data_IF_539942661542
#
_entry.id   IF_539942661542
#
_cell.length_a   1.000
_cell.length_b   1.000
_cell.length_c   1.000
_cell.angle_alpha   90.00
_cell.angle_beta   90.00
_cell.angle_gamma   90.00
#
_symmetry.space_group_name_H-M   'P 1'
#
loop_
_entity.id
_entity.type
_entity.pdbx_description
1 polymer ?
#
# COMPACT_ATOMS: atom_id res chain seq x y z
N UNK A 1 -68.91 57.80 3.92
CA UNK A 1 -68.24 56.95 4.67
C UNK A 1 -67.95 55.26 4.00
N UNK A 2 -67.06 55.21 3.00
CA UNK A 2 -66.98 53.64 2.62
C UNK A 2 -65.60 52.99 3.20
N UNK A 3 -65.18 52.37 4.12
CA UNK A 3 -64.02 51.85 4.91
C UNK A 3 -63.84 50.81 3.71
N UNK A 4 -62.63 50.22 2.78
CA UNK A 4 -62.04 49.46 2.51
C UNK A 4 -60.97 48.59 3.10
N UNK A 5 -61.79 47.52 3.30
CA UNK A 5 -60.11 47.30 4.65
C UNK A 5 -59.38 46.47 3.29
N UNK A 6 -58.06 46.84 2.98
CA UNK A 6 -57.36 46.00 2.32
C UNK A 6 -56.41 45.10 3.38
N UNK A 7 -56.76 44.12 2.90
CA UNK A 7 -56.34 42.16 3.47
C UNK A 7 -54.71 42.44 2.43
N UNK A 8 -53.67 42.92 3.55
CA UNK A 8 -51.96 42.57 3.16
C UNK A 8 -51.71 41.95 4.01
N UNK A 9 -51.40 40.31 3.50
CA UNK A 9 -50.73 39.22 4.82
C UNK A 9 -50.00 38.91 3.52
N UNK A 10 -49.00 37.98 3.81
CA UNK A 10 -47.86 36.99 3.37
C UNK A 10 -47.41 36.89 1.99
N UNK A 11 -46.27 37.59 2.09
CA UNK A 11 -45.75 37.68 0.72
C UNK A 11 -43.97 37.70 1.03
N UNK A 12 -43.92 37.53 2.34
CA UNK A 12 -42.13 38.30 2.60
C UNK A 12 -41.31 37.20 2.75
N UNK A 13 -41.58 36.02 2.93
CA UNK A 13 -40.49 34.91 3.64
C UNK A 13 -39.72 34.18 2.63
N UNK A 14 -39.70 34.12 1.42
CA UNK A 14 -39.46 33.13 0.97
C UNK A 14 -37.86 33.88 -0.20
N UNK A 15 -37.60 35.09 -0.01
CA UNK A 15 -36.64 36.02 -0.24
C UNK A 15 -35.33 35.20 0.50
N UNK A 16 -35.78 35.88 1.94
CA UNK A 16 -34.40 35.78 2.83
C UNK A 16 -33.68 34.74 2.86
N UNK A 17 -34.02 33.41 2.76
CA UNK A 17 -33.49 32.05 2.64
C UNK A 17 -33.09 31.37 1.95
N UNK A 18 -33.07 32.18 0.43
CA UNK A 18 -32.05 31.64 -0.69
C UNK A 18 -30.56 32.39 -0.37
N UNK A 19 -30.73 33.46 -0.22
CA UNK A 19 -29.38 33.60 0.16
C UNK A 19 -28.08 32.97 0.99
N UNK A 20 -29.01 32.19 2.73
CA UNK A 20 -28.63 32.16 3.42
C UNK A 20 -28.44 29.87 3.38
N UNK A 21 -28.51 29.69 2.46
CA UNK A 21 -28.51 28.58 1.74
C UNK A 21 -27.31 28.22 0.75
N UNK A 22 -27.00 29.23 0.19
CA UNK A 22 -26.18 29.77 -0.78
C UNK A 22 -24.62 29.70 0.16
N UNK A 23 -25.15 30.65 1.09
CA UNK A 23 -23.68 30.84 2.11
C UNK A 23 -23.60 29.56 2.86
N UNK A 24 -24.20 28.77 3.27
CA UNK A 24 -24.34 27.44 3.74
C UNK A 24 -23.81 26.63 2.58
N UNK A 25 -23.96 26.18 1.73
CA UNK A 25 -23.32 25.34 0.81
C UNK A 25 -21.66 25.73 0.26
N UNK A 26 -21.66 27.29 0.17
CA UNK A 26 -19.77 27.76 0.37
C UNK A 26 -19.69 27.63 1.17
N UNK A 27 -19.97 27.44 2.68
CA UNK A 27 -18.84 26.99 3.79
C UNK A 27 -18.62 25.50 3.81
N UNK A 28 -19.82 24.80 3.67
CA UNK A 28 -19.39 23.18 3.72
C UNK A 28 -18.65 22.81 2.64
N UNK A 29 -18.29 23.42 1.33
CA UNK A 29 -17.60 23.48 -0.17
C UNK A 29 -16.53 24.18 0.32
N UNK A 30 -15.92 25.16 1.11
CA UNK A 30 -14.59 25.45 2.13
C UNK A 30 -14.51 25.18 3.26
N UNK A 31 -15.23 23.61 3.55
CA UNK A 31 -15.04 22.61 4.82
C UNK A 31 -14.88 23.53 5.75
N UNK A 32 -15.54 24.48 6.00
CA UNK A 32 -15.88 25.71 7.19
C UNK A 32 -17.53 25.15 8.15
N UNK A 33 -16.72 23.62 8.49
CA UNK A 33 -18.11 22.97 8.92
C UNK A 33 -18.84 23.30 10.02
N UNK A 34 -18.32 24.19 10.96
CA UNK A 34 -19.22 24.41 11.77
C UNK A 34 -20.09 25.95 11.55
N UNK A 35 -19.97 26.68 10.56
CA UNK A 35 -20.63 27.49 10.09
C UNK A 35 -22.02 27.15 8.81
N UNK A 36 -21.52 25.79 8.34
CA UNK A 36 -22.07 25.52 7.47
C UNK A 36 -23.67 24.52 8.26
N UNK A 37 -23.19 23.87 9.37
CA UNK A 37 -23.57 22.81 10.28
C UNK A 37 -25.01 24.35 11.09
N UNK A 38 -24.38 25.28 11.50
CA UNK A 38 -25.40 26.17 11.87
C UNK A 38 -26.71 26.71 10.86
N UNK A 39 -26.30 27.23 9.76
CA UNK A 39 -27.11 27.44 8.92
C UNK A 39 -27.96 26.38 8.20
N UNK A 40 -27.29 25.52 8.06
CA UNK A 40 -28.34 24.02 7.93
C UNK A 40 -29.02 23.68 9.04
N UNK A 41 -28.77 23.93 10.03
CA UNK A 41 -29.71 23.55 11.56
C UNK A 41 -31.12 24.50 11.19
N UNK A 42 -30.74 25.87 11.11
CA UNK A 42 -31.65 27.38 10.75
C UNK A 42 -32.90 26.56 9.91
N UNK A 43 -31.93 26.65 8.96
CA UNK A 43 -32.77 26.08 7.78
C UNK A 43 -33.44 24.68 7.57
N UNK A 44 -33.46 24.23 7.75
CA UNK A 44 -33.87 22.57 8.08
C UNK A 44 -34.70 22.42 9.15
N UNK A 45 -34.71 23.65 9.99
CA UNK A 45 -35.92 23.57 11.07
C UNK A 45 -36.93 24.09 10.58
N UNK A 46 -36.66 25.23 9.76
CA UNK A 46 -37.61 26.34 9.10
C UNK A 46 -38.44 25.04 7.56
N UNK A 47 -37.93 23.89 7.69
CA UNK A 47 -39.01 22.82 6.30
C UNK A 47 -38.08 22.69 5.24
N UNK A 48 -36.44 23.60 5.13
CA UNK A 48 -35.82 23.53 3.76
C UNK A 48 -35.44 22.41 3.59
N UNK A 49 -36.22 21.55 2.80
CA UNK A 49 -35.82 19.87 2.14
C UNK A 49 -34.43 19.69 1.77
N UNK A 50 -33.36 21.18 1.30
CA UNK A 50 -32.73 20.69 0.52
C UNK A 50 -31.41 21.14 1.94
N UNK A 51 -31.83 21.71 2.83
CA UNK A 51 -30.92 22.03 4.15
C UNK A 51 -31.09 20.78 5.21
N UNK A 52 -32.11 20.10 5.26
CA UNK A 52 -32.34 18.69 5.99
C UNK A 52 -31.62 17.58 5.02
N UNK A 53 -31.34 17.86 3.82
CA UNK A 53 -30.82 16.79 2.87
C UNK A 53 -29.26 16.83 3.78
N UNK A 54 -28.69 18.42 3.41
CA UNK A 54 -27.44 18.37 3.87
C UNK A 54 -26.63 18.49 5.30
N UNK A 55 -27.62 18.90 6.20
CA UNK A 55 -27.28 18.90 7.46
C UNK A 55 -27.97 16.96 7.87
N UNK A 56 -28.10 15.92 7.19
CA UNK A 56 -28.46 14.31 7.07
C UNK A 56 -26.84 13.77 6.72
N UNK A 57 -26.66 14.69 5.36
CA UNK A 57 -25.25 14.35 4.80
C UNK A 57 -24.14 14.79 6.06
N UNK A 58 -24.06 15.58 6.42
CA UNK A 58 -23.76 16.28 7.93
C UNK A 58 -22.82 14.80 9.05
N UNK A 59 -24.33 14.85 9.58
CA UNK A 59 -24.18 13.56 10.61
C UNK A 59 -23.83 12.04 10.16
N UNK A 60 -23.96 12.00 8.37
CA UNK A 60 -23.89 10.49 8.31
C UNK A 60 -22.41 10.76 8.18
N UNK A 61 -21.61 11.77 7.83
CA UNK A 61 -20.10 11.92 7.39
C UNK A 61 -19.28 12.26 8.43
N UNK A 62 -20.07 12.81 9.74
CA UNK A 62 -19.70 13.79 10.63
C UNK A 62 -18.46 14.47 10.24
N UNK A 63 -19.29 15.80 9.19
CA UNK A 63 -18.76 16.96 8.76
C UNK A 63 -19.21 18.12 9.80
N UNK A 64 -18.19 18.11 10.95
CA UNK A 64 -18.46 19.61 12.22
C UNK A 64 -18.98 19.06 12.95
N UNK A 65 -19.25 17.75 12.98
CA UNK A 65 -20.22 17.00 14.35
C UNK A 65 -19.59 15.72 13.91
N UNK A 66 -19.89 15.12 15.48
CA UNK A 66 -20.11 13.28 15.57
C UNK A 66 -20.84 12.43 14.48
N UNK A 67 -20.06 11.32 13.83
CA UNK A 67 -21.06 10.45 12.83
C UNK A 67 -22.46 10.26 13.85
N UNK A 68 -23.56 10.57 12.92
CA UNK A 68 -24.85 9.84 14.14
C UNK A 68 -25.84 9.43 12.72
N UNK A 69 -25.77 7.75 12.12
CA UNK A 69 -26.79 7.59 11.46
C UNK A 69 -28.18 7.69 11.77
N UNK A 70 -28.57 7.54 12.18
CA UNK A 70 -29.58 8.03 13.13
C UNK A 70 -30.05 9.14 13.15
N UNK A 71 -29.36 10.14 13.65
CA UNK A 71 -29.71 11.33 13.51
C UNK A 71 -29.90 12.06 11.80
N UNK A 72 -29.27 11.53 11.10
CA UNK A 72 -28.82 11.18 8.96
C UNK A 72 -29.94 10.85 8.76
N UNK A 73 -30.54 9.75 9.13
CA UNK A 73 -31.73 9.05 8.63
C UNK A 73 -33.20 9.65 8.98
N UNK A 74 -33.20 10.59 10.70
CA UNK A 74 -34.16 11.66 10.41
C UNK A 74 -34.97 12.54 9.54
N UNK A 75 -33.26 13.52 9.30
CA UNK A 75 -33.09 14.25 8.63
C UNK A 75 -33.46 13.90 7.06
N UNK A 76 -33.11 12.39 6.49
CA UNK A 76 -33.17 12.54 5.22
C UNK A 76 -34.87 12.08 5.14
N UNK A 77 -35.08 11.16 6.22
CA UNK A 77 -37.02 10.89 6.06
C UNK A 77 -37.62 12.49 5.93
N UNK A 78 -37.03 13.67 6.39
CA UNK A 78 -37.91 14.81 6.81
C UNK A 78 -37.76 15.19 5.32
N UNK A 79 -36.34 15.75 4.47
CA UNK A 79 -36.34 15.78 3.13
C UNK A 79 -37.04 15.18 2.12
N UNK A 80 -37.10 13.61 2.28
CA UNK A 80 -37.70 13.11 1.37
C UNK A 80 -39.19 13.32 1.39
N UNK A 81 -40.18 13.59 2.56
CA UNK A 81 -41.50 13.65 2.46
C UNK A 81 -41.75 15.38 2.17
N UNK A 82 -40.16 16.40 2.29
CA UNK A 82 -40.38 17.79 1.81
C UNK A 82 -40.18 17.63 0.58
N UNK A 83 -40.21 16.39 -0.39
CA UNK A 83 -39.68 16.73 -1.80
C UNK A 83 -38.38 16.78 -2.22
N UNK A 84 -37.07 16.22 -1.64
CA UNK A 84 -36.06 16.44 -2.10
C UNK A 84 -36.05 14.60 -2.68
N UNK A 85 -35.36 15.04 -3.85
CA UNK A 85 -35.29 13.71 -4.93
C UNK A 85 -34.25 12.80 -4.75
N UNK A 86 -33.29 13.51 -3.42
CA UNK A 86 -32.09 12.57 -3.43
C UNK A 86 -31.99 12.17 -2.38
N UNK A 87 -33.25 12.43 -1.54
CA UNK A 87 -33.17 11.69 0.37
C UNK A 87 -33.36 10.78 0.20
N UNK A 88 -34.20 9.85 -0.22
CA UNK A 88 -34.65 8.25 -0.80
C UNK A 88 -33.53 7.44 -1.09
N UNK A 89 -32.13 7.83 -1.87
CA UNK A 89 -31.30 7.62 -2.38
C UNK A 89 -30.13 7.70 -1.38
N UNK A 90 -30.38 8.90 -0.55
CA UNK A 90 -29.42 8.88 0.57
C UNK A 90 -29.79 8.00 2.04
N UNK A 91 -31.43 7.78 2.24
CA UNK A 91 -31.12 6.45 2.91
C UNK A 91 -30.79 5.22 2.48
N UNK A 92 -30.88 4.94 1.43
CA UNK A 92 -30.08 3.66 0.94
C UNK A 92 -29.06 3.53 0.98
N UNK A 93 -28.24 4.74 0.69
CA UNK A 93 -27.09 4.71 0.76
C UNK A 93 -26.35 4.65 2.35
N UNK A 94 -27.18 5.75 2.93
CA UNK A 94 -26.68 5.42 4.63
C UNK A 94 -26.62 4.13 5.04
N UNK A 95 -27.92 3.53 5.07
CA UNK A 95 -27.83 2.14 5.22
C UNK A 95 -26.94 1.20 4.85
N UNK A 96 -26.00 1.57 3.91
CA UNK A 96 -25.34 0.57 2.77
C UNK A 96 -24.00 0.64 3.68
N UNK A 97 -23.87 2.19 4.06
CA UNK A 97 -22.74 2.46 4.65
C UNK A 97 -22.95 2.06 6.51
N UNK A 98 -23.89 2.17 7.13
CA UNK A 98 -23.74 1.77 8.14
C UNK A 98 -23.52 0.10 8.21
N UNK A 99 -23.74 -0.51 7.28
CA UNK A 99 -23.98 -1.90 6.75
C UNK A 99 -22.35 -2.70 6.69
N UNK A 100 -21.78 -1.77 5.84
CA UNK A 100 -20.07 -1.83 5.50
C UNK A 100 -19.41 -0.79 5.85
N UNK A 101 -19.72 0.00 7.25
CA UNK A 101 -19.01 0.46 7.80
C UNK A 101 -17.32 0.16 8.40
N UNK A 102 -17.87 -1.06 8.41
CA UNK A 102 -15.74 -1.80 8.90
C UNK A 102 -15.13 -2.27 7.99
N UNK A 103 -15.65 -2.44 6.38
CA UNK A 103 -14.98 -1.84 4.95
C UNK A 103 -14.25 -0.59 4.84
N UNK A 104 -14.90 0.08 5.18
CA UNK A 104 -15.10 1.76 5.17
C UNK A 104 -13.63 2.27 5.91
N UNK A 105 -13.84 2.00 7.39
CA UNK A 105 -12.62 2.16 8.64
C UNK A 105 -11.46 1.51 8.30
N UNK A 106 -11.77 0.15 7.54
CA UNK A 106 -10.21 -0.63 7.24
C UNK A 106 -9.65 0.17 6.10
N UNK A 107 -10.13 0.83 5.05
CA UNK A 107 -9.16 1.62 4.12
C UNK A 107 -8.72 3.16 4.48
N UNK A 108 -10.13 3.22 5.33
CA UNK A 108 -9.37 4.81 5.87
C UNK A 108 -8.22 4.66 6.98
N UNK A 109 -8.67 4.05 8.03
CA UNK A 109 -7.82 3.43 9.05
C UNK A 109 -6.71 2.48 9.13
N UNK A 110 -6.86 1.59 8.55
CA UNK A 110 -6.15 0.37 9.03
C UNK A 110 -5.63 -0.22 8.03
N UNK A 111 -5.80 -0.39 6.82
CA UNK A 111 -4.88 -0.35 5.51
C UNK A 111 -3.49 -0.45 5.44
N UNK A 112 -2.96 -1.47 5.65
CA UNK A 112 -0.95 -1.55 5.83
C UNK A 112 -0.78 -2.17 4.62
N UNK A 113 -1.46 -2.41 3.19
CA UNK A 113 -1.06 -3.14 1.99
C UNK A 113 -0.76 -4.86 2.17
N UNK A 114 -1.06 -5.90 3.37
CA UNK A 114 -1.07 -6.76 3.49
C UNK A 114 -1.18 -7.94 2.29
N UNK A 115 -2.01 -7.28 1.70
CA UNK A 115 -2.47 -8.10 0.09
C UNK A 115 -1.21 -7.69 -1.04
N UNK A 116 -0.86 -6.83 -0.72
CA UNK A 116 0.30 -6.74 -1.75
C UNK A 116 1.70 -6.83 -1.22
N UNK A 117 2.12 -7.44 0.16
CA UNK A 117 3.29 -7.34 0.57
C UNK A 117 4.19 -8.82 -0.28
N UNK A 118 5.71 -8.76 0.12
CA UNK A 118 6.04 -9.66 -0.72
C UNK A 118 6.21 -11.31 -0.28
N UNK A 119 6.05 -10.79 1.42
CA UNK A 119 5.57 -12.45 1.98
C UNK A 119 4.44 -13.14 1.69
N UNK A 120 3.31 -12.46 0.66
CA UNK A 120 2.11 -12.96 -0.09
C UNK A 120 2.98 -13.83 -1.63
N UNK A 121 3.80 -13.58 -1.96
CA UNK A 121 4.56 -13.61 -3.17
C UNK A 121 5.24 -15.05 -3.24
N UNK A 122 5.79 -15.35 -1.99
CA UNK A 122 6.29 -16.56 -1.43
C UNK A 122 7.58 -16.52 -2.20
N UNK A 123 8.21 -15.66 -2.38
CA UNK A 123 10.05 -15.89 -2.85
C UNK A 123 10.53 -16.79 -2.18
N UNK A 124 11.23 -17.78 -2.85
CA UNK A 124 11.57 -18.61 -1.39
C UNK A 124 13.03 -17.85 -1.63
N UNK A 125 13.73 -17.39 -0.46
CA UNK A 125 14.93 -16.58 -0.25
C UNK A 125 16.14 -17.55 0.11
N UNK A 126 17.16 -17.08 -1.03
CA UNK A 126 18.53 -17.91 -1.07
C UNK A 126 18.95 -18.29 -0.18
N UNK A 127 19.56 -19.41 0.12
CA UNK A 127 21.04 -19.36 1.12
C UNK A 127 22.27 -19.50 0.80
N UNK A 128 23.03 -18.54 0.56
CA UNK A 128 24.03 -18.21 0.52
C UNK A 128 25.16 -18.43 1.74
N UNK A 129 26.06 -19.27 1.55
CA UNK A 129 27.12 -19.51 2.30
C UNK A 129 28.19 -18.45 2.49
N UNK A 130 29.06 -18.81 3.60
CA UNK A 130 30.26 -17.82 3.23
C UNK A 130 31.40 -17.93 2.33
N UNK A 131 31.04 -18.94 1.57
CA UNK A 131 31.78 -19.24 0.40
C UNK A 131 31.51 -20.62 0.03
N UNK A 132 31.69 -21.07 -1.57
CA UNK A 132 32.36 -22.26 -2.15
C UNK A 132 33.19 -23.20 -2.70
N UNK A 133 33.07 -24.18 -2.45
CA UNK A 133 34.50 -25.31 -2.73
C UNK A 133 34.11 -25.85 -4.05
N UNK A 134 32.85 -26.01 -4.40
CA UNK A 134 32.97 -26.81 -5.93
C UNK A 134 32.23 -26.70 -6.30
N UNK A 135 32.04 -26.39 -7.69
CA UNK A 135 31.45 -26.47 -8.79
C UNK A 135 30.10 -26.45 -8.56
N UNK A 136 29.59 -27.92 -7.85
CA UNK A 136 28.16 -27.83 -7.93
C UNK A 136 27.62 -27.01 -6.38
N UNK A 137 28.29 -26.78 -5.44
CA UNK A 137 27.92 -25.31 -5.27
C UNK A 137 27.45 -24.31 -5.38
N UNK A 138 28.93 -23.57 -6.36
CA UNK A 138 28.82 -22.57 -6.72
C UNK A 138 27.53 -22.22 -7.95
N UNK A 139 27.08 -23.45 -8.84
CA UNK A 139 25.78 -23.38 -9.74
C UNK A 139 24.74 -23.38 -8.54
N UNK A 140 24.11 -24.40 -7.49
CA UNK A 140 23.14 -24.59 -6.59
C UNK A 140 22.84 -23.06 -5.75
N UNK A 141 23.94 -22.57 -5.52
CA UNK A 141 24.49 -20.60 -4.93
C UNK A 141 23.70 -20.12 -6.12
N UNK A 142 24.16 -19.86 -6.74
CA UNK A 142 23.87 -19.28 -8.31
C UNK A 142 22.57 -19.45 -8.69
N UNK A 143 21.91 -20.28 -9.13
CA UNK A 143 20.73 -20.89 -9.61
C UNK A 143 19.46 -20.78 -8.32
N UNK A 144 20.05 -20.38 -7.24
CA UNK A 144 18.69 -20.17 -5.97
C UNK A 144 18.60 -18.67 -6.02
N UNK A 145 19.90 -17.84 -6.18
CA UNK A 145 19.71 -16.08 -6.75
C UNK A 145 19.09 -15.45 -7.84
N UNK A 146 19.01 -16.42 -8.97
CA UNK A 146 18.53 -16.38 -10.11
C UNK A 146 17.38 -16.60 -9.91
N UNK A 147 16.56 -17.73 -9.00
CA UNK A 147 15.08 -18.05 -8.82
C UNK A 147 14.48 -17.01 -8.25
N UNK A 148 15.45 -16.96 -7.19
CA UNK A 148 14.59 -15.56 -6.17
C UNK A 148 15.04 -14.09 -6.53
N UNK A 149 15.32 -13.92 -7.84
CA UNK A 149 15.64 -12.08 -8.57
C UNK A 149 14.81 -12.00 -9.51
N UNK A 150 14.32 -13.44 -10.21
CA UNK A 150 13.52 -13.39 -10.91
C UNK A 150 11.86 -13.52 -10.37
N UNK A 151 11.50 -13.76 -9.32
CA UNK A 151 10.28 -13.94 -8.34
C UNK A 151 10.44 -12.74 -8.00
N UNK A 152 11.15 -11.95 -7.53
CA UNK A 152 11.48 -10.32 -7.15
C UNK A 152 11.02 -9.27 -8.29
N UNK A 153 11.49 -9.86 -9.46
CA UNK A 153 11.57 -9.02 -10.46
C UNK A 153 9.81 -9.06 -11.39
N UNK A 154 9.53 -10.03 -10.74
CA UNK A 154 7.59 -10.56 -11.16
C UNK A 154 6.87 -9.73 -9.85
N UNK A 155 7.54 -10.15 -8.81
CA UNK A 155 6.62 -9.06 -7.44
C UNK A 155 6.98 -7.36 -7.62
N UNK A 156 7.87 -6.69 -8.26
CA UNK A 156 7.72 -5.70 -8.34
C UNK A 156 7.24 -5.15 -9.74
N UNK A 157 6.95 -6.06 -10.56
CA UNK A 157 6.06 -5.81 -11.63
C UNK A 157 4.73 -5.55 -11.81
N UNK A 158 4.35 -6.40 -10.62
CA UNK A 158 2.86 -6.87 -10.29
C UNK A 158 2.15 -5.16 -9.53
N UNK A 159 3.44 -5.07 -8.25
CA UNK A 159 2.90 -3.91 -7.49
C UNK A 159 3.09 -2.71 -8.33
N UNK A 160 4.04 -2.70 -9.55
CA UNK A 160 3.82 -1.06 -10.19
C UNK A 160 2.88 -1.33 -11.32
N UNK A 161 2.27 -2.41 -11.21
CA UNK A 161 0.60 -2.51 -12.24
C UNK A 161 -0.26 -2.34 -11.45
N UNK A 162 -0.68 -2.61 -10.04
CA UNK A 162 -1.24 -2.27 -9.43
C UNK A 162 -1.12 -0.71 -8.61
N UNK A 163 -0.39 0.03 -8.83
CA UNK A 163 -0.91 1.53 -9.09
C UNK A 163 -1.51 2.00 -10.27
N UNK A 164 -2.34 2.95 -10.02
CA UNK A 164 -2.72 4.03 -9.15
C UNK A 164 -3.95 3.10 -7.90
N UNK A 165 -3.86 3.59 -6.91
CA UNK A 165 -4.58 3.29 -5.93
C UNK A 165 -6.26 2.88 -5.72
N UNK A 166 -6.95 2.95 -6.96
CA UNK A 166 -8.55 3.32 -6.99
C UNK A 166 -8.55 2.07 -7.97
N UNK A 167 -7.66 0.77 -7.80
CA UNK A 167 -8.35 -0.62 -8.27
C UNK A 167 -8.31 -1.42 -7.26
N UNK A 168 -7.75 -1.23 -5.43
CA UNK A 168 -7.89 -1.70 -5.01
C UNK A 168 -8.73 -1.53 -3.38
N UNK A 169 -9.75 -0.48 -3.68
CA UNK A 169 -10.82 -0.28 -2.79
C UNK A 169 -12.16 -0.71 -4.20
N UNK A 170 -12.42 -2.04 -3.34
CA UNK A 170 -13.77 -1.77 -4.01
C UNK A 170 -14.69 -0.84 -4.10
N UNK A 171 -15.13 -0.61 -5.72
CA UNK A 171 -16.04 0.22 -6.11
C UNK A 171 -17.64 0.49 -5.49
N UNK A 172 -17.71 -0.83 -4.62
CA UNK A 172 -19.25 -0.55 -4.04
C UNK A 172 -18.83 -0.26 -2.68
N UNK A 173 -17.41 -0.39 -2.13
CA UNK A 173 -17.06 0.85 -1.07
C UNK A 173 -16.90 2.15 -1.27
N UNK A 174 -16.01 2.15 -2.21
CA UNK A 174 -15.42 3.29 -2.78
C UNK A 174 -16.98 4.42 -2.94
N UNK A 175 -18.50 3.85 -3.40
CA UNK A 175 -19.09 4.35 -3.90
C UNK A 175 -20.05 4.84 -2.01
N UNK A 176 -19.12 4.00 -0.96
CA UNK A 176 -20.30 5.04 0.06
C UNK A 176 -19.18 5.67 0.79
N UNK A 177 -17.91 6.07 0.44
CA UNK A 177 -17.17 6.95 1.35
C UNK A 177 -17.69 8.41 0.76
N UNK A 178 -17.35 9.14 1.40
CA UNK A 178 -17.17 10.92 1.29
C UNK A 178 -16.20 11.33 0.50
N UNK A 179 -15.63 12.49 0.14
CA UNK A 179 -14.49 12.79 -0.37
C UNK A 179 -13.36 13.01 0.64
N UNK A 180 -13.01 12.92 1.74
CA UNK A 180 -12.29 12.89 2.86
C UNK A 180 -11.73 11.79 2.96
N UNK A 181 -13.11 10.61 3.26
CA UNK A 181 -12.36 9.44 3.51
C UNK A 181 -11.60 8.68 2.26
N UNK A 182 -12.23 8.87 1.23
CA UNK A 182 -11.45 8.45 0.11
C UNK A 182 -9.92 9.23 -0.25
N UNK A 183 -10.06 10.25 0.04
CA UNK A 183 -8.81 11.03 -0.43
C UNK A 183 -7.67 10.24 1.21
N UNK A 184 -8.28 10.08 2.48
CA UNK A 184 -7.34 9.77 3.79
C UNK A 184 -7.00 8.04 3.08
N UNK A 185 -8.04 7.21 2.77
CA UNK A 185 -8.13 6.21 2.66
C UNK A 185 -6.23 5.87 1.08
N UNK A 186 -7.04 6.97 0.26
CA UNK A 186 -5.50 7.10 -1.02
C UNK A 186 -4.31 7.16 -0.48
N UNK A 187 -4.07 8.34 0.40
CA UNK A 187 -3.23 8.74 1.12
C UNK A 187 -1.99 7.58 1.76
N UNK A 188 -3.23 6.82 2.65
CA UNK A 188 -2.96 5.60 3.22
C UNK A 188 -2.25 4.29 2.51
N UNK A 189 -3.03 4.14 1.44
CA UNK A 189 -2.81 3.24 0.52
C UNK A 189 -1.24 3.09 -0.11
N UNK A 190 -1.29 4.71 -0.45
CA UNK A 190 0.15 5.06 -1.12
C UNK A 190 1.68 5.25 -0.05
N UNK A 191 0.99 5.53 1.37
CA UNK A 191 2.03 5.08 2.14
C UNK A 191 2.70 3.68 2.29
N UNK A 192 1.25 2.60 2.37
CA UNK A 192 1.61 1.32 2.60
C UNK A 192 2.28 0.75 1.13
N UNK A 193 2.18 0.79 -0.03
CA UNK A 193 2.72 0.40 -1.03
C UNK A 193 4.08 0.93 -0.90
N UNK A 194 4.57 2.61 -0.60
CA UNK A 194 5.61 2.83 -0.61
C UNK A 194 6.57 2.28 0.59
N UNK A 195 5.94 1.48 1.50
CA UNK A 195 6.52 0.82 2.56
C UNK A 195 7.00 -0.63 2.46
N UNK A 196 6.05 -0.93 1.13
CA UNK A 196 5.71 -2.30 1.09
C UNK A 196 7.06 -2.47 -0.03
N UNK A 197 7.07 -1.54 -1.15
CA UNK A 197 8.15 -1.05 -2.01
C UNK A 197 9.52 -1.09 -1.45
N UNK A 198 9.41 -0.42 0.05
CA UNK A 198 10.99 0.14 0.92
C UNK A 198 11.31 -1.41 1.04
N UNK A 199 10.68 -2.31 1.61
CA UNK A 199 10.67 -3.22 2.20
C UNK A 199 11.51 -4.73 0.82
N UNK A 200 10.44 -4.41 0.32
CA UNK A 200 11.13 -5.32 -0.98
C UNK A 200 12.68 -4.76 -1.36
N UNK A 201 13.18 -3.79 -1.58
CA UNK A 201 13.93 -2.87 -1.92
C UNK A 201 15.46 -3.33 -0.97
N UNK A 202 15.29 -3.38 0.67
CA UNK A 202 16.09 -3.90 1.08
C UNK A 202 16.29 -4.69 1.44
N UNK A 203 15.27 -5.70 1.48
CA UNK A 203 15.81 -7.49 1.32
C UNK A 203 16.56 -7.74 0.10
N UNK A 204 15.89 -6.97 -0.80
CA UNK A 204 16.75 -7.27 -2.17
C UNK A 204 18.64 -6.99 -2.32
N UNK A 205 18.38 -5.48 -1.19
CA UNK A 205 19.53 -5.30 -1.22
C UNK A 205 21.05 -6.08 -0.73
N UNK A 206 20.20 -6.41 0.59
CA UNK A 206 21.20 -7.49 1.86
C UNK A 206 21.34 -9.02 1.21
N UNK A 207 20.14 -9.59 0.07
CA UNK A 207 20.81 -11.07 -1.05
C UNK A 207 21.76 -10.06 -1.51
N UNK A 208 21.37 -9.24 -2.14
CA UNK A 208 22.87 -9.25 -3.30
C UNK A 208 23.82 -9.09 -2.68
N UNK A 209 23.92 -8.15 -1.68
CA UNK A 209 25.52 -7.91 -0.96
C UNK A 209 25.55 -8.85 -0.23
N UNK A 210 25.31 -10.06 0.26
CA UNK A 210 25.61 -11.64 0.42
C UNK A 210 25.82 -12.58 -0.54
N UNK A 211 25.81 -11.92 -1.54
CA UNK A 211 25.87 -12.99 -3.13
C UNK A 211 27.07 -12.02 -3.33
N UNK A 212 27.50 -10.70 -3.16
CA UNK A 212 29.18 -10.58 -3.84
C UNK A 212 29.98 -10.81 -3.22
N UNK A 213 29.44 -10.83 -1.59
CA UNK A 213 30.97 -11.76 -0.42
C UNK A 213 30.98 -12.90 -0.99
N UNK A 214 29.70 -13.28 -0.86
CA UNK A 214 30.41 -15.01 -1.31
C UNK A 214 30.80 -15.46 -2.56
N UNK A 215 30.63 -14.46 -3.79
CA UNK A 215 31.48 -14.55 -4.83
C UNK A 215 32.85 -13.98 -5.10
N UNK A 216 33.37 -12.99 -3.79
CA UNK A 216 34.32 -12.37 -3.74
C UNK A 216 35.44 -13.83 -2.94
N UNK A 217 35.23 -14.47 -1.73
CA UNK A 217 35.34 -14.89 -0.80
C UNK A 217 35.19 -16.77 -1.78
N UNK A 218 34.48 -17.18 -2.40
CA UNK A 218 34.56 -18.43 -3.39
C UNK A 218 35.77 -17.77 -4.41
N UNK A 219 35.80 -17.05 -5.02
CA UNK A 219 36.71 -16.78 -6.29
C UNK A 219 38.80 -16.54 -5.56
N UNK A 220 38.54 -15.94 -4.09
CA UNK A 220 39.60 -16.25 -3.42
C UNK A 220 40.30 -17.28 -2.95
N UNK A 221 39.47 -18.07 -2.58
CA UNK A 221 39.51 -19.65 -2.51
C UNK A 221 39.90 -20.41 -3.07
N UNK A 222 39.52 -20.14 -4.74
CA UNK A 222 39.62 -21.09 -5.64
C UNK A 222 41.11 -20.73 -5.98
N UNK A 223 41.10 -19.31 -6.43
CA UNK A 223 42.40 -19.06 -6.35
C UNK A 223 43.78 -19.78 -5.71
N UNK A 224 43.61 -19.35 -4.10
CA UNK A 224 44.79 -20.06 -3.42
C UNK A 224 44.65 -21.93 -3.30
N UNK A 225 43.57 -22.74 -3.57
CA UNK A 225 43.38 -23.89 -4.41
C UNK A 225 44.29 -23.95 -5.54
N UNK A 226 43.98 -23.41 -6.59
CA UNK A 226 44.53 -23.45 -7.66
C UNK A 226 45.72 -23.36 -7.48
N UNK A 227 46.54 -22.06 -6.80
CA UNK A 227 48.29 -21.98 -6.75
C UNK A 227 48.48 -23.29 -5.69
N UNK A 228 47.64 -23.94 -5.22
CA UNK A 228 48.48 -25.03 -4.36
C UNK A 228 48.78 -25.93 -5.00
N UNK A 229 47.61 -26.22 -5.70
CA UNK A 229 46.97 -27.80 -6.72
C UNK A 229 48.86 -27.76 -7.35
N UNK A 230 49.10 -26.22 -8.35
CA UNK A 230 49.97 -25.87 -8.82
C UNK A 230 51.02 -26.15 -8.44
N UNK A 231 51.96 -25.54 -7.11
CA UNK A 231 52.90 -25.28 -6.59
C UNK A 231 53.35 -27.45 -6.20
N UNK A 232 52.15 -28.64 -5.85
CA UNK A 232 52.06 -29.63 -5.68
C UNK A 232 52.65 -30.29 -7.16
N UNK A 233 52.16 -30.33 -8.06
CA UNK A 233 52.40 -30.70 -9.46
C UNK A 233 53.78 -30.37 -9.76
N UNK A 234 53.98 -28.82 -9.65
CA UNK A 234 55.49 -28.61 -9.71
C UNK A 234 56.33 -28.98 -8.72
N UNK A 235 55.99 -29.30 -7.76
CA UNK A 235 57.26 -29.98 -6.92
C UNK A 235 56.99 -31.91 -7.52
N UNK A 236 56.10 -32.25 -7.30
CA UNK A 236 55.71 -33.43 -8.05
C UNK A 236 56.80 -33.98 -9.55
N UNK A 237 56.97 -32.71 -10.46
CA UNK A 237 57.69 -32.74 -11.45
C UNK A 237 59.31 -33.12 -11.23
N UNK A 238 59.56 -31.76 -10.44
CA UNK A 238 61.10 -32.01 -9.72
C UNK A 238 61.30 -33.13 -9.45
N UNK A 239 60.85 -33.67 -8.19
CA UNK A 239 60.97 -35.21 -7.73
C UNK A 239 61.22 -36.22 -8.62
N UNK A 240 60.33 -35.88 -9.62
CA UNK A 240 60.13 -37.28 -10.75
C UNK A 240 61.38 -37.37 -11.74
N UNK A 241 62.43 -35.54 -11.96
CA UNK A 241 62.98 -34.97 -12.63
C UNK A 241 64.37 -35.88 -11.98
N UNK A 242 64.51 -35.17 -10.63
CA UNK A 242 65.80 -36.08 -9.47
C UNK A 242 65.96 -37.02 -9.57
N UNK A 243 64.89 -37.88 -9.46
CA UNK A 243 64.61 -39.45 -9.03
C UNK A 243 65.04 -40.14 -10.79
N UNK A 244 64.95 -39.60 -11.74
CA UNK A 244 65.28 -39.89 -13.35
C UNK A 244 66.57 -39.78 -13.51
N UNK A 245 67.17 -38.41 -13.30
CA UNK A 245 68.68 -38.09 -13.01
C UNK A 245 69.95 -38.59 -12.08
N UNK A 246 69.00 -39.54 -11.38
CA UNK A 246 70.03 -40.17 -10.29
C UNK A 246 70.90 -41.18 -11.02
N UNK A 247 72.15 -40.82 -10.84
CA UNK A 247 72.96 -41.92 -11.29
C UNK A 247 73.31 -43.25 -10.84
N UNK A 248 72.58 -44.27 -11.75
CA UNK A 248 72.83 -46.09 -11.27
C UNK A 248 73.92 -46.28 -10.09
N UNK A 249 74.82 -46.01 -10.18
CA UNK A 249 75.98 -46.07 -9.52
C UNK A 249 75.97 -46.02 -7.89
N UNK A 250 75.27 -44.39 -8.04
CA UNK A 250 74.83 -44.60 -6.04
C UNK A 250 73.72 -45.60 -5.56
N UNK A 251 73.29 -46.05 -6.76
CA UNK A 251 72.17 -47.12 -5.96
C UNK A 251 72.86 -48.56 -6.18
N UNK A 252 74.08 -48.70 -6.55
CA UNK A 252 74.71 -50.30 -6.54
C UNK A 252 75.29 -50.51 -5.06
N UNK A 253 74.67 -51.57 -4.38
CA UNK A 253 75.41 -51.42 -3.17
C UNK A 253 77.19 -51.93 -3.45
N UNK A 254 78.16 -51.10 -2.47
CA UNK A 254 79.45 -51.48 -2.55
C UNK A 254 79.58 -53.04 -2.68
N UNK A 255 80.59 -53.51 -3.48
CA UNK A 255 81.26 -54.73 -3.57
C UNK A 255 81.88 -55.35 -2.27
N UNK A 256 81.04 -55.83 -1.81
CA UNK A 256 81.60 -56.73 -0.58
C UNK A 256 83.09 -57.22 -0.42
N UNK A 257 84.26 -56.70 -0.04
CA UNK A 257 85.54 -57.39 -0.04
C UNK A 257 86.07 -58.06 -1.16
#
# INVERSE_FOLDING_TARGET
MKKIVFSVFLLFSCAVYADDLTDANKFLQSKAYPQALDLYKKLAQAGNAEAQFHLGEMYLYGEGVAVDAAQAGQWFGQASKAGNKNAEAALVLMANRVARKGDIDYYVNSYAGEDVALSKVKCVTPVIPAFSQTKRQIRDVADSVDAWMACYNSFVSNLNASLPPGKAIPSDIESLMNEQEFEKAKLRMDAAYARVSAEGRELAKNILAQRDEWHSKTEAYLLAENKKIQTENEMSELNRSRTANTPQWVTSPLPSK
#
